data_IF_525694760447
#
_entry.id   IF_525694760447
#
_cell.length_a   1.000
_cell.length_b   1.000
_cell.length_c   1.000
_cell.angle_alpha   90.00
_cell.angle_beta   90.00
_cell.angle_gamma   90.00
#
_symmetry.space_group_name_H-M   'P 1'
#
loop_
_entity.id
_entity.type
_entity.pdbx_description
1 polymer ?
#
# COMPACT_ATOMS: atom_id res chain seq x y z
N UNK A 1 26.37 -22.20 -20.87
CA UNK A 1 27.57 -21.63 -21.38
C UNK A 1 28.54 -20.27 -21.41
N UNK A 2 29.47 -19.82 -21.64
CA UNK A 2 29.90 -18.82 -21.30
C UNK A 2 30.14 -18.40 -22.52
N UNK A 3 29.93 -17.30 -23.35
CA UNK A 3 30.01 -16.59 -24.60
C UNK A 3 31.46 -16.72 -25.09
N UNK A 4 32.53 -16.71 -24.40
CA UNK A 4 34.26 -16.65 -24.59
C UNK A 4 34.79 -18.16 -24.67
N UNK A 5 34.85 -18.64 -25.73
CA UNK A 5 35.41 -19.85 -25.90
C UNK A 5 37.08 -19.62 -26.24
N UNK A 6 38.39 -20.19 -25.62
CA UNK A 6 39.23 -20.10 -25.80
C UNK A 6 39.63 -21.40 -27.25
N UNK A 7 40.11 -20.70 -28.55
CA UNK A 7 40.30 -21.60 -29.58
C UNK A 7 41.55 -22.34 -28.93
N UNK A 8 42.03 -23.28 -29.41
CA UNK A 8 43.25 -24.19 -29.99
C UNK A 8 44.80 -22.87 -29.92
N UNK A 9 44.60 -22.05 -30.34
CA UNK A 9 46.05 -21.47 -30.08
C UNK A 9 45.92 -19.99 -29.11
N UNK A 10 44.82 -20.45 -27.68
CA UNK A 10 44.44 -19.00 -27.13
C UNK A 10 43.71 -17.84 -27.60
N UNK A 11 43.79 -18.01 -28.18
CA UNK A 11 42.54 -16.76 -28.64
C UNK A 11 41.73 -17.15 -28.52
N UNK A 12 40.57 -15.84 -27.46
CA UNK A 12 39.25 -16.03 -27.00
C UNK A 12 38.88 -15.12 -28.49
N UNK A 13 37.20 -16.28 -29.01
CA UNK A 13 36.52 -16.14 -29.88
C UNK A 13 35.21 -15.64 -28.72
N UNK A 14 34.75 -14.96 -29.24
CA UNK A 14 33.06 -14.59 -28.68
C UNK A 14 32.25 -15.40 -29.53
N UNK A 15 31.25 -16.42 -29.46
CA UNK A 15 30.47 -17.17 -29.67
C UNK A 15 29.22 -16.49 -29.16
N UNK A 16 28.22 -15.99 -30.04
CA UNK A 16 27.05 -15.96 -29.75
C UNK A 16 25.79 -16.29 -29.12
N UNK A 17 25.43 -16.03 -27.94
CA UNK A 17 24.26 -16.74 -27.36
C UNK A 17 23.57 -17.54 -28.60
N UNK A 18 22.68 -18.91 -28.52
CA UNK A 18 21.51 -19.52 -29.16
C UNK A 18 20.44 -18.97 -28.40
N UNK A 19 19.69 -18.63 -28.84
CA UNK A 19 18.50 -17.76 -29.01
C UNK A 19 17.39 -19.30 -27.71
N UNK A 20 17.61 -20.10 -27.52
CA UNK A 20 17.10 -21.29 -26.81
C UNK A 20 18.18 -20.96 -24.92
N UNK A 21 19.39 -20.59 -25.41
CA UNK A 21 20.24 -20.72 -24.39
C UNK A 21 19.68 -19.76 -23.43
N UNK A 22 19.83 -18.22 -24.04
CA UNK A 22 18.74 -16.90 -23.52
C UNK A 22 17.45 -16.82 -23.06
N UNK A 23 16.60 -17.94 -23.72
CA UNK A 23 15.28 -18.37 -23.61
C UNK A 23 15.39 -18.59 -22.09
N UNK A 24 16.63 -20.18 -21.81
CA UNK A 24 16.25 -20.82 -20.84
C UNK A 24 16.53 -20.10 -19.39
N UNK A 25 17.56 -19.02 -20.00
CA UNK A 25 17.66 -18.41 -18.65
C UNK A 25 16.84 -17.48 -18.44
N UNK A 26 16.08 -16.93 -19.00
CA UNK A 26 15.35 -15.74 -19.00
C UNK A 26 13.79 -16.54 -18.46
N UNK A 27 13.44 -17.25 -19.02
CA UNK A 27 12.17 -17.62 -18.34
C UNK A 27 11.74 -17.73 -16.82
N UNK A 28 12.70 -17.45 -16.27
CA UNK A 28 12.81 -16.85 -14.84
C UNK A 28 12.78 -15.18 -14.25
N UNK A 29 12.88 -14.98 -15.83
CA UNK A 29 12.83 -13.21 -15.64
C UNK A 29 11.40 -12.49 -14.68
N UNK A 30 10.93 -11.66 -13.96
CA UNK A 30 10.21 -11.19 -13.38
C UNK A 30 9.79 -10.19 -14.99
N UNK A 31 8.52 -10.39 -14.95
CA UNK A 31 7.96 -9.74 -16.51
C UNK A 31 7.81 -8.36 -16.51
N UNK A 32 8.50 -7.69 -17.47
CA UNK A 32 9.05 -6.04 -17.42
C UNK A 32 7.80 -4.86 -17.14
N UNK A 33 6.86 -5.31 -17.41
CA UNK A 33 5.22 -4.64 -17.27
C UNK A 33 4.87 -4.86 -15.43
N UNK A 34 5.36 -5.83 -15.25
CA UNK A 34 4.58 -6.34 -13.46
C UNK A 34 5.63 -5.86 -13.07
N UNK A 35 7.04 -6.07 -12.99
CA UNK A 35 8.10 -5.97 -11.66
C UNK A 35 8.90 -5.39 -12.45
N UNK A 36 9.14 -3.97 -13.21
CA UNK A 36 10.15 -3.41 -13.78
C UNK A 36 11.37 -3.33 -12.99
N UNK A 37 11.28 -2.72 -11.89
CA UNK A 37 12.46 -3.16 -11.38
C UNK A 37 13.23 -4.33 -10.94
N UNK A 38 12.69 -5.44 -10.48
CA UNK A 38 13.16 -6.83 -10.46
C UNK A 38 13.54 -7.36 -11.93
N UNK A 39 13.26 -6.68 -12.90
CA UNK A 39 13.36 -6.94 -14.60
C UNK A 39 14.75 -6.13 -14.62
N UNK A 40 14.72 -5.09 -14.44
CA UNK A 40 16.03 -3.93 -14.60
C UNK A 40 17.65 -4.75 -13.80
N UNK A 41 17.21 -5.48 -12.36
CA UNK A 41 18.32 -5.45 -11.89
C UNK A 41 18.41 -7.04 -12.46
N UNK A 42 18.00 -8.04 -12.19
CA UNK A 42 18.19 -9.35 -13.04
C UNK A 42 19.03 -8.84 -14.41
N UNK A 43 18.56 -8.25 -15.87
CA UNK A 43 18.54 -7.65 -16.79
C UNK A 43 20.46 -7.75 -16.82
N UNK A 44 20.46 -6.34 -15.77
CA UNK A 44 21.71 -5.85 -15.49
C UNK A 44 22.89 -6.85 -14.97
N UNK A 45 22.42 -7.46 -14.00
CA UNK A 45 22.97 -8.57 -13.16
C UNK A 45 23.87 -9.88 -14.77
N UNK A 46 22.57 -10.02 -15.52
CA UNK A 46 23.18 -10.90 -16.40
C UNK A 46 23.73 -10.70 -17.64
N UNK A 47 23.42 -9.11 -18.40
CA UNK A 47 24.64 -8.63 -19.00
C UNK A 47 26.00 -8.19 -18.22
N UNK A 48 25.96 -7.88 -17.29
CA UNK A 48 27.50 -8.03 -16.55
C UNK A 48 28.00 -9.35 -16.60
N UNK A 49 27.46 -10.27 -16.16
CA UNK A 49 27.79 -11.58 -15.80
C UNK A 49 28.34 -12.09 -17.01
N UNK A 50 27.37 -12.16 -17.91
CA UNK A 50 27.73 -13.13 -19.11
C UNK A 50 28.23 -11.95 -20.18
N UNK A 51 28.76 -11.02 -20.39
CA UNK A 51 29.79 -10.06 -20.65
C UNK A 51 29.24 -9.88 -22.28
N UNK A 52 27.69 -9.80 -22.31
CA UNK A 52 26.94 -9.69 -23.74
C UNK A 52 27.54 -8.83 -24.85
N UNK A 53 27.73 -9.11 -25.79
CA UNK A 53 28.10 -7.87 -27.61
C UNK A 53 27.18 -7.76 -27.69
N UNK A 54 26.88 -6.83 -28.78
CA UNK A 54 26.33 -6.16 -29.01
C UNK A 54 24.33 -7.47 -30.04
N UNK A 55 25.42 -8.29 -30.38
CA UNK A 55 24.19 -9.22 -30.87
C UNK A 55 23.77 -10.00 -29.76
N UNK A 56 24.46 -11.00 -28.86
CA UNK A 56 23.50 -11.03 -27.21
C UNK A 56 22.90 -9.78 -26.91
N UNK A 57 22.81 -8.94 -26.85
CA UNK A 57 22.28 -7.76 -26.22
C UNK A 57 20.85 -7.57 -26.81
N UNK A 58 21.06 -7.88 -28.61
CA UNK A 58 19.80 -7.88 -29.14
C UNK A 58 18.79 -9.29 -29.35
N UNK A 59 19.43 -10.05 -29.18
CA UNK A 59 18.67 -11.54 -28.81
C UNK A 59 17.52 -11.41 -27.38
N UNK A 60 18.11 -10.84 -26.44
CA UNK A 60 18.09 -10.84 -25.11
C UNK A 60 16.97 -9.84 -25.51
N UNK A 61 16.79 -8.70 -25.70
CA UNK A 61 15.90 -7.77 -25.76
C UNK A 61 15.28 -7.93 -26.33
N UNK A 62 15.16 -8.81 -27.72
CA UNK A 62 13.78 -9.46 -28.25
C UNK A 62 13.19 -10.34 -27.50
N UNK A 63 13.96 -11.03 -26.47
CA UNK A 63 13.20 -12.24 -25.87
C UNK A 63 12.81 -11.59 -24.58
N UNK A 64 13.13 -10.15 -23.72
CA UNK A 64 12.75 -10.06 -22.61
C UNK A 64 12.08 -9.25 -22.66
N UNK A 65 12.33 -8.28 -23.59
CA UNK A 65 10.97 -7.12 -23.85
C UNK A 65 10.14 -7.42 -24.74
N UNK A 66 8.53 -6.65 -24.30
CA UNK A 66 7.81 -7.04 -25.15
C UNK A 66 7.62 -6.21 -26.73
N UNK A 67 7.65 -6.64 -27.51
CA UNK A 67 7.66 -6.17 -28.92
C UNK A 67 7.31 -4.77 -29.12
N UNK A 68 6.13 -4.55 -28.94
CA UNK A 68 5.37 -3.19 -29.12
C UNK A 68 6.98 -1.94 -28.23
N UNK A 69 7.61 -2.57 -27.02
CA UNK A 69 7.96 -1.77 -26.16
C UNK A 69 9.66 -1.41 -27.02
N UNK A 70 10.00 -2.82 -27.84
CA UNK A 70 11.04 -2.89 -28.27
C UNK A 70 11.28 -2.10 -29.21
N UNK A 71 10.49 -2.04 -30.38
CA UNK A 71 10.80 -1.11 -31.08
C UNK A 71 10.44 0.39 -30.74
N UNK A 72 9.62 0.49 -30.09
CA UNK A 72 9.35 2.00 -29.68
C UNK A 72 10.71 2.46 -29.11
N UNK A 73 11.61 1.55 -27.68
CA UNK A 73 13.03 1.91 -27.77
C UNK A 73 13.50 2.04 -28.54
N UNK A 74 14.19 1.33 -29.71
CA UNK A 74 14.88 1.16 -30.65
C UNK A 74 14.92 2.68 -31.07
N UNK A 75 14.11 3.17 -31.64
CA UNK A 75 13.32 4.42 -32.64
C UNK A 75 14.09 5.62 -31.55
N UNK A 76 13.78 5.14 -30.29
CA UNK A 76 13.94 6.59 -29.06
C UNK A 76 15.52 6.77 -28.91
N UNK A 77 16.01 5.26 -28.94
CA UNK A 77 17.33 5.57 -28.65
C UNK A 77 18.12 5.67 -29.53
N UNK A 78 17.77 5.44 -30.57
CA UNK A 78 18.61 5.77 -32.29
C UNK A 78 19.66 4.24 -31.96
N UNK A 79 18.73 3.19 -31.94
CA UNK A 79 19.84 1.87 -31.43
C UNK A 79 19.50 1.02 -33.39
N UNK A 80 21.16 1.02 -33.38
CA UNK A 80 21.76 0.37 -34.79
C UNK A 80 20.80 -0.36 -35.10
N UNK A 81 21.17 -0.86 -36.24
CA UNK A 81 20.44 -2.02 -37.06
C UNK A 81 21.56 -2.69 -37.64
N UNK A 82 22.92 -1.90 -37.30
CA UNK A 82 24.19 -3.16 -37.81
C UNK A 82 24.39 -3.09 -36.29
N UNK A 83 25.81 -4.09 -35.94
CA UNK A 83 26.88 -3.74 -35.43
C UNK A 83 27.77 -3.05 -34.88
N UNK A 84 27.79 -2.06 -34.19
CA UNK A 84 28.54 -0.91 -34.30
C UNK A 84 29.91 -1.63 -34.39
N UNK A 85 30.89 -0.85 -34.88
CA UNK A 85 32.35 -0.73 -34.92
C UNK A 85 33.13 -1.64 -33.67
N UNK A 86 34.14 -2.52 -33.66
CA UNK A 86 34.55 -3.01 -32.50
C UNK A 86 35.40 -2.35 -32.30
N UNK A 87 35.69 -2.40 -30.90
CA UNK A 87 37.18 -1.98 -30.61
C UNK A 87 38.23 -2.81 -31.12
N UNK A 88 39.01 -2.29 -32.55
CA UNK A 88 40.09 -3.29 -32.82
C UNK A 88 41.00 -3.62 -31.72
N UNK A 89 41.56 -2.95 -31.05
CA UNK A 89 42.59 -3.33 -29.89
C UNK A 89 42.27 -4.51 -28.75
N UNK A 90 41.16 -4.42 -28.43
CA UNK A 90 40.75 -4.94 -27.07
C UNK A 90 39.85 -6.13 -27.32
N UNK A 91 38.96 -6.32 -28.49
CA UNK A 91 38.22 -6.94 -28.25
C UNK A 91 37.00 -7.05 -27.21
N UNK A 92 36.88 -6.04 -26.58
CA UNK A 92 35.83 -6.29 -25.76
C UNK A 92 34.55 -5.48 -26.44
N UNK A 93 33.57 -5.29 -25.65
CA UNK A 93 32.49 -4.37 -26.30
C UNK A 93 32.40 -2.95 -26.28
N UNK A 94 32.33 -2.16 -27.58
CA UNK A 94 33.12 -0.83 -27.59
C UNK A 94 31.81 -0.17 -26.37
N UNK A 95 32.42 0.37 -25.53
CA UNK A 95 32.02 1.84 -24.77
C UNK A 95 30.98 1.90 -25.51
N UNK A 96 30.71 2.86 -26.45
CA UNK A 96 29.19 2.74 -27.46
C UNK A 96 28.38 1.64 -27.27
N UNK A 97 28.53 0.47 -27.32
CA UNK A 97 27.14 -0.77 -26.52
C UNK A 97 27.13 -0.38 -25.37
N UNK A 98 27.89 -0.67 -24.82
CA UNK A 98 27.42 -0.18 -23.02
C UNK A 98 26.68 1.26 -22.82
N UNK A 99 27.00 1.86 -23.54
CA UNK A 99 25.97 3.27 -23.61
C UNK A 99 24.90 3.19 -24.26
N UNK A 100 24.48 2.39 -24.90
CA UNK A 100 23.41 1.87 -25.64
C UNK A 100 22.74 1.15 -24.72
N UNK A 101 22.98 0.13 -24.09
CA UNK A 101 22.65 -0.25 -23.25
C UNK A 101 21.64 0.35 -22.04
N UNK A 102 22.57 0.92 -21.91
CA UNK A 102 22.01 2.27 -20.50
C UNK A 102 21.09 2.78 -21.03
N UNK A 103 21.14 3.62 -22.33
CA UNK A 103 20.33 4.16 -22.72
C UNK A 103 18.81 3.19 -22.85
N UNK A 104 19.05 2.17 -23.59
CA UNK A 104 17.47 1.15 -23.22
C UNK A 104 16.92 1.06 -22.29
N UNK A 105 18.09 0.83 -21.12
CA UNK A 105 17.17 0.31 -19.70
C UNK A 105 16.46 1.40 -19.23
N UNK A 106 17.26 2.97 -19.17
CA UNK A 106 16.75 4.20 -18.61
C UNK A 106 15.42 4.49 -19.47
N UNK A 107 15.40 4.56 -21.12
CA UNK A 107 14.15 4.56 -22.16
C UNK A 107 13.15 3.96 -20.90
N UNK A 108 13.29 2.15 -20.66
CA UNK A 108 12.35 1.44 -20.47
C UNK A 108 11.91 1.67 -18.66
N UNK A 109 12.72 2.31 -18.41
CA UNK A 109 12.52 2.80 -17.33
C UNK A 109 11.47 3.84 -17.13
N UNK A 110 11.63 4.75 -17.71
CA UNK A 110 10.43 6.15 -17.83
C UNK A 110 9.45 5.43 -18.71
N UNK A 111 9.08 4.68 -19.76
CA UNK A 111 8.24 4.22 -20.20
C UNK A 111 7.13 3.25 -18.92
N UNK A 112 8.20 1.99 -19.23
CA UNK A 112 6.95 1.48 -18.04
C UNK A 112 6.61 2.22 -16.32
N UNK A 113 7.62 2.79 -15.92
CA UNK A 113 7.50 3.45 -14.86
C UNK A 113 6.19 4.70 -15.24
N UNK A 114 6.20 5.19 -15.95
CA UNK A 114 4.73 6.22 -16.34
C UNK A 114 3.44 5.42 -16.59
N UNK A 115 3.26 4.35 -17.10
CA UNK A 115 2.55 2.93 -17.54
C UNK A 115 1.78 2.82 -16.27
N UNK A 116 2.91 2.73 -14.80
CA UNK A 116 3.09 2.09 -13.93
C UNK A 116 2.32 3.14 -12.66
N UNK A 117 2.00 4.46 -12.88
CA UNK A 117 1.21 5.63 -12.25
C UNK A 117 0.07 4.98 -11.77
N UNK A 118 0.22 5.13 -10.25
CA UNK A 118 -1.80 4.40 -10.22
C UNK A 118 -1.81 4.93 -8.21
N UNK A 119 -1.81 6.37 -8.51
CA UNK A 119 -2.30 7.05 -6.92
C UNK A 119 -3.32 6.60 -6.60
N UNK A 120 -4.22 6.01 -7.21
CA UNK A 120 -5.59 5.58 -6.95
C UNK A 120 -5.03 4.19 -5.15
N UNK A 121 -4.40 3.40 -5.99
CA UNK A 121 -3.48 2.13 -5.44
C UNK A 121 -3.22 2.45 -4.16
N UNK A 122 -2.43 3.45 -4.47
CA UNK A 122 -1.36 4.42 -2.93
C UNK A 122 -2.50 4.77 -2.18
N UNK A 123 -3.28 5.09 -2.63
CA UNK A 123 -4.40 5.81 -1.90
C UNK A 123 -5.50 4.62 -0.98
N UNK A 124 -5.68 3.36 -1.81
CA UNK A 124 -6.30 2.83 -1.06
C UNK A 124 -5.40 1.42 -0.17
N UNK A 125 -4.43 2.04 0.06
CA UNK A 125 -3.41 1.26 0.92
C UNK A 125 -3.94 1.84 2.33
N UNK A 126 -4.82 0.97 2.98
CA UNK A 126 -4.81 1.17 4.84
C UNK A 126 -4.30 0.30 5.40
N UNK A 127 -4.29 0.78 6.81
CA UNK A 127 -4.12 -0.41 7.98
C UNK A 127 -5.00 -1.25 8.36
N UNK A 128 -4.76 -2.83 8.25
CA UNK A 128 -5.93 -4.14 8.19
C UNK A 128 -5.65 -3.83 9.64
N UNK A 129 -6.87 -4.39 10.06
CA UNK A 129 -7.69 -4.43 11.77
C UNK A 129 -6.66 -5.29 12.84
N UNK A 130 -6.08 -6.35 12.40
CA UNK A 130 -4.72 -6.55 12.99
C UNK A 130 -3.30 -6.64 12.61
N UNK A 131 -3.13 -5.18 11.85
CA UNK A 131 -1.91 -4.84 11.07
C UNK A 131 -0.61 -4.36 12.16
N UNK A 132 0.11 -4.44 12.42
CA UNK A 132 1.04 -3.94 13.13
C UNK A 132 1.22 -2.32 12.21
N UNK A 133 1.36 -1.12 12.83
CA UNK A 133 1.89 0.10 12.04
C UNK A 133 2.99 -0.48 11.36
N UNK A 134 4.16 -1.06 11.65
CA UNK A 134 5.37 -1.01 11.14
C UNK A 134 5.06 -1.99 9.69
N UNK A 135 4.37 -2.99 9.88
CA UNK A 135 3.71 -3.84 8.63
C UNK A 135 3.50 -3.06 7.72
N UNK A 136 2.48 -2.40 8.33
CA UNK A 136 1.10 -1.13 7.27
C UNK A 136 2.42 -0.20 6.63
N UNK A 137 3.28 0.46 7.31
CA UNK A 137 4.51 1.27 6.92
C UNK A 137 5.01 0.76 5.65
N UNK A 138 5.38 -0.73 6.12
CA UNK A 138 6.51 -1.36 4.74
C UNK A 138 5.40 -1.49 3.94
N UNK A 139 4.62 -1.98 3.99
CA UNK A 139 3.27 -2.35 3.04
C UNK A 139 3.00 -1.04 1.60
N UNK A 140 2.84 -0.11 2.51
CA UNK A 140 2.52 1.32 1.95
C UNK A 140 3.70 1.78 1.00
N UNK A 141 5.28 2.19 1.88
CA UNK A 141 6.54 2.09 1.21
C UNK A 141 6.79 1.50 -0.53
N UNK A 142 6.25 0.01 -0.04
CA UNK A 142 6.41 -0.97 -1.32
C UNK A 142 5.14 -0.50 -2.32
N UNK A 143 3.81 -0.23 -2.03
CA UNK A 143 2.56 0.79 -3.14
C UNK A 143 3.42 2.00 -3.47
N UNK A 144 4.19 3.00 -2.88
CA UNK A 144 4.76 4.32 -3.61
C UNK A 144 5.72 3.47 -4.06
N UNK A 145 6.32 3.20 -3.96
CA UNK A 145 7.69 3.10 -5.04
C UNK A 145 7.08 2.01 -6.10
N UNK A 146 5.74 1.08 -6.00
CA UNK A 146 5.90 0.22 -7.08
C UNK A 146 4.98 0.83 -8.21
N UNK A 147 3.97 2.40 -7.43
CA UNK A 147 3.04 3.10 -7.98
C UNK A 147 2.92 4.59 -8.17
N UNK A 148 4.17 4.88 -7.55
CA UNK A 148 4.53 6.67 -8.08
C UNK A 148 5.00 6.70 -9.43
N UNK A 149 5.42 5.67 -9.66
CA UNK A 149 6.44 6.33 -10.98
C UNK A 149 7.91 6.44 -10.27
N UNK A 150 8.28 6.34 -9.38
CA UNK A 150 10.04 6.86 -8.94
C UNK A 150 10.26 5.65 -7.97
N UNK A 151 11.34 5.51 -7.72
CA UNK A 151 12.29 4.44 -7.23
C UNK A 151 12.31 4.95 -5.69
N UNK A 152 12.77 6.05 -5.26
CA UNK A 152 12.76 6.93 -4.06
C UNK A 152 11.92 7.62 -4.00
N UNK A 153 11.56 7.81 -2.55
CA UNK A 153 10.09 9.24 -2.33
C UNK A 153 11.12 10.29 -2.36
N UNK A 154 10.82 11.71 -3.44
CA UNK A 154 11.51 12.31 -3.43
C UNK A 154 10.74 13.40 -2.35
N UNK A 155 11.64 14.35 -2.00
CA UNK A 155 11.13 15.29 -0.97
C UNK A 155 9.90 16.38 -1.10
N UNK A 156 9.28 16.68 -2.53
CA UNK A 156 8.59 17.05 -2.73
C UNK A 156 7.36 15.88 -2.99
N UNK A 157 7.12 14.57 -2.54
CA UNK A 157 6.48 13.62 -2.58
C UNK A 157 6.25 13.06 -1.05
N UNK A 158 7.48 13.64 -0.35
CA UNK A 158 7.51 12.99 1.12
C UNK A 158 6.31 13.36 2.04
N UNK A 159 5.50 14.59 1.54
CA UNK A 159 4.81 15.08 2.34
C UNK A 159 3.12 14.39 1.93
N UNK A 160 3.20 14.44 0.41
CA UNK A 160 1.77 13.44 0.38
C UNK A 160 2.30 11.64 0.68
N UNK A 161 3.16 11.40 1.01
CA UNK A 161 3.51 9.98 1.65
C UNK A 161 3.04 9.88 3.03
N UNK A 162 3.81 11.02 3.77
CA UNK A 162 3.44 11.62 5.43
C UNK A 162 1.57 11.78 5.44
N UNK A 163 0.77 12.39 4.41
CA UNK A 163 -0.45 12.61 4.62
C UNK A 163 -1.24 11.19 4.22
N UNK A 164 -0.73 10.63 3.36
CA UNK A 164 -1.05 9.05 3.30
C UNK A 164 -0.67 7.69 4.03
N UNK A 165 0.00 7.88 4.77
CA UNK A 165 0.44 7.24 5.73
C UNK A 165 -0.37 7.57 7.21
N UNK A 166 -0.39 8.68 8.00
CA UNK A 166 -1.77 9.12 8.14
C UNK A 166 -3.25 8.63 8.29
N UNK A 167 -3.15 9.10 7.08
CA UNK A 167 -5.11 9.04 7.12
C UNK A 167 -5.68 7.37 6.38
N UNK A 168 -4.20 6.21 6.47
CA UNK A 168 -4.49 5.01 5.96
C UNK A 168 -4.16 4.83 6.96
N UNK A 169 -3.95 4.89 7.89
CA UNK A 169 -3.74 4.24 9.88
C UNK A 169 -5.21 3.77 9.92
N UNK A 170 -5.18 2.90 11.26
CA UNK A 170 -6.71 3.18 11.94
C UNK A 170 -7.16 4.02 12.39
N UNK A 171 -8.67 4.31 12.13
CA UNK A 171 -9.09 5.42 12.09
C UNK A 171 -8.94 6.69 14.13
N UNK A 172 -8.43 5.44 14.95
CA UNK A 172 -8.53 5.61 16.23
C UNK A 172 -7.04 6.11 16.57
N UNK A 173 -6.38 5.73 15.82
CA UNK A 173 -4.77 6.00 15.48
C UNK A 173 -4.56 7.26 15.37
N UNK A 174 -4.82 7.02 13.80
CA UNK A 174 -4.91 8.77 12.98
C UNK A 174 -5.70 9.77 13.24
N UNK A 175 -6.42 9.53 14.67
CA UNK A 175 -7.53 10.72 14.97
C UNK A 175 -6.52 11.48 16.01
N UNK A 176 -5.88 10.29 16.73
CA UNK A 176 -5.04 10.60 17.70
C UNK A 176 -3.56 11.01 17.48
N UNK A 177 -3.05 11.36 16.50
CA UNK A 177 -2.18 11.57 15.77
C UNK A 177 -2.76 13.07 15.22
N UNK A 178 -3.72 13.12 14.60
CA UNK A 178 -4.76 14.52 14.08
C UNK A 178 -4.43 15.82 15.28
N UNK A 179 -4.48 15.37 16.51
CA UNK A 179 -5.62 15.46 17.98
C UNK A 179 -4.32 15.81 18.78
N UNK A 180 -2.98 15.55 18.36
CA UNK A 180 -1.90 15.81 19.67
C UNK A 180 -0.66 15.90 18.90
N UNK A 181 -0.15 15.15 17.49
CA UNK A 181 0.87 15.57 17.22
C UNK A 181 0.78 17.03 16.14
N UNK A 182 1.24 18.18 16.72
CA UNK A 182 1.18 19.54 16.02
C UNK A 182 1.80 19.24 14.30
N UNK A 183 1.06 19.69 13.83
CA UNK A 183 1.89 20.28 12.29
C UNK A 183 2.31 18.56 12.02
N UNK A 184 1.76 17.95 11.85
CA UNK A 184 2.44 16.81 11.94
C UNK A 184 2.36 16.05 10.50
N UNK A 185 1.82 16.91 9.41
CA UNK A 185 2.23 16.80 8.16
C UNK A 185 3.76 17.34 7.72
N UNK A 186 4.35 17.94 8.41
CA UNK A 186 5.41 18.70 8.19
C UNK A 186 6.49 17.80 8.79
N UNK A 187 5.86 17.20 9.58
CA UNK A 187 6.98 15.95 10.35
C UNK A 187 7.97 15.44 9.69
N UNK A 188 9.30 14.70 9.89
CA UNK A 188 9.86 13.89 9.29
C UNK A 188 9.21 12.51 9.46
N UNK A 189 9.29 11.30 8.62
CA UNK A 189 8.10 10.40 9.27
C UNK A 189 8.89 9.46 10.08
N UNK A 190 9.74 8.94 10.69
CA UNK A 190 10.26 8.39 11.47
C UNK A 190 9.68 9.15 12.99
N UNK A 191 9.51 10.52 13.00
CA UNK A 191 8.94 11.20 13.98
C UNK A 191 7.37 10.75 14.08
N UNK A 192 6.58 10.58 13.00
CA UNK A 192 5.14 10.09 12.64
C UNK A 192 5.01 8.95 13.13
N UNK A 193 5.96 7.65 12.72
CA UNK A 193 5.71 6.47 12.67
C UNK A 193 6.18 6.42 13.89
N UNK A 194 7.23 7.08 14.56
CA UNK A 194 7.61 6.65 16.55
C UNK A 194 5.98 7.06 17.17
N UNK A 195 5.74 8.15 17.23
CA UNK A 195 4.11 8.41 17.61
C UNK A 195 3.09 7.78 17.48
N UNK A 196 2.94 7.38 15.77
CA UNK A 196 1.78 6.31 15.66
C UNK A 196 2.02 4.71 16.51
N UNK A 197 3.15 4.66 16.81
CA UNK A 197 3.51 3.50 17.57
C UNK A 197 3.15 3.33 18.85
N UNK A 198 3.72 5.06 19.65
CA UNK A 198 2.60 5.37 20.94
C UNK A 198 1.49 5.17 20.83
N UNK A 199 0.66 6.01 19.84
CA UNK A 199 -0.75 5.73 19.84
C UNK A 199 -1.50 4.26 19.86
N UNK A 200 -0.83 3.77 19.22
CA UNK A 200 -1.49 2.16 19.09
C UNK A 200 -1.31 1.42 20.35
N UNK A 201 -0.02 1.36 21.29
CA UNK A 201 0.44 1.12 22.60
C UNK A 201 -0.87 1.50 23.43
N UNK A 202 -0.92 2.82 23.16
CA UNK A 202 -1.65 3.66 24.66
C UNK A 202 -3.24 3.26 24.17
N UNK A 203 -3.70 3.02 23.09
CA UNK A 203 -4.75 2.59 22.68
C UNK A 203 -5.29 1.06 23.07
N UNK A 204 -4.30 0.29 22.65
CA UNK A 204 -4.43 -1.34 23.88
C UNK A 204 -4.48 -1.29 24.68
N UNK A 205 -3.75 -0.66 25.56
CA UNK A 205 -3.48 -0.16 27.15
C UNK A 205 -5.09 0.22 27.19
N UNK A 206 -5.86 0.99 26.96
CA UNK A 206 -7.15 1.54 27.04
C UNK A 206 -8.10 0.59 27.04
N UNK A 207 -8.14 -0.19 25.78
CA UNK A 207 -8.74 -1.34 25.83
C UNK A 207 -8.58 -2.40 26.85
N UNK A 208 -7.64 -2.72 26.99
CA UNK A 208 -7.73 -4.17 27.39
C UNK A 208 -7.97 -3.31 29.42
N UNK A 209 -8.02 -2.45 29.82
CA UNK A 209 -8.50 -1.39 31.10
C UNK A 209 -9.98 -1.70 30.57
N UNK A 210 -10.52 -1.53 29.95
CA UNK A 210 -11.64 -1.22 29.59
C UNK A 210 -12.52 -2.61 29.80
N UNK A 211 -11.57 -3.45 28.72
CA UNK A 211 -12.45 -4.75 28.83
C UNK A 211 -12.46 -5.52 30.34
N UNK A 212 -11.24 -5.36 31.11
CA UNK A 212 -10.95 -5.62 32.66
C UNK A 212 -12.41 -5.31 33.17
N UNK A 213 -12.39 -3.90 33.33
CA UNK A 213 -13.87 -3.18 34.22
C UNK A 213 -14.92 -3.76 33.49
N UNK A 214 -15.48 -3.67 32.20
CA UNK A 214 -16.34 -4.69 31.95
C UNK A 214 -16.87 -5.93 32.55
N UNK A 215 -15.65 -6.65 32.39
CA UNK A 215 -15.57 -8.72 33.35
C UNK A 215 -15.90 -8.02 34.37
N UNK A 216 -15.13 -7.17 35.38
CA UNK A 216 -15.21 -7.07 36.83
C UNK A 216 -16.90 -6.44 37.38
N UNK A 217 -17.44 -5.67 35.69
CA UNK A 217 -18.87 -5.26 36.70
C UNK A 217 -20.02 -6.45 36.34
N UNK A 218 -19.80 -7.39 35.67
CA UNK A 218 -19.93 -8.76 35.05
C UNK A 218 -20.13 -9.59 36.29
N UNK A 219 -19.37 -9.75 36.67
CA UNK A 219 -19.13 -10.69 38.02
C UNK A 219 -19.69 -9.91 39.41
N UNK A 220 -19.33 -8.81 39.62
CA UNK A 220 -20.05 -7.94 40.56
C UNK A 220 -21.53 -8.50 40.62
N UNK A 221 -22.45 -7.85 39.15
CA UNK A 221 -23.99 -8.18 38.98
C UNK A 221 -24.62 -9.56 38.98
N UNK A 222 -23.22 -10.57 39.09
CA UNK A 222 -23.76 -12.01 39.22
C UNK A 222 -23.89 -12.09 40.65
N UNK A 223 -22.43 -11.76 41.29
CA UNK A 223 -22.39 -11.92 43.10
C UNK A 223 -23.69 -11.39 43.81
N UNK A 224 -24.63 -10.20 43.14
CA UNK A 224 -25.27 -8.97 43.88
C UNK A 224 -26.36 -10.31 43.72
N UNK A 225 -26.84 -10.69 42.53
CA UNK A 225 -27.90 -11.63 41.84
C UNK A 225 -28.00 -13.12 43.12
N UNK A 226 -27.03 -13.76 43.13
CA UNK A 226 -27.33 -14.90 44.30
C UNK A 226 -27.39 -13.90 45.37
N UNK A 227 -26.87 -12.80 46.16
CA UNK A 227 -27.15 -12.74 47.58
C UNK A 227 -28.76 -12.06 47.73
N UNK A 228 -29.36 -11.33 46.43
CA UNK A 228 -30.86 -11.00 46.27
C UNK A 228 -31.54 -12.26 46.80
N UNK A 229 -30.99 -13.56 46.39
CA UNK A 229 -32.10 -14.96 46.54
C UNK A 229 -31.98 -15.35 47.82
N UNK A 230 -30.95 -15.06 48.87
CA UNK A 230 -30.73 -15.23 50.11
C UNK A 230 -31.35 -14.63 51.27
N UNK A 231 -31.63 -13.45 50.53
CA UNK A 231 -32.38 -12.53 51.75
C UNK A 231 -33.93 -11.89 51.55
N UNK A 232 -34.38 -13.28 50.66
CA UNK A 232 -36.12 -13.32 50.63
C UNK A 232 -36.98 -14.59 51.83
N UNK A 233 -36.10 -15.50 52.26
CA UNK A 233 -36.52 -16.39 52.97
C UNK A 233 -37.64 -15.66 54.09
N UNK A 234 -37.09 -14.79 53.93
CA UNK A 234 -38.25 -14.00 56.00
C UNK A 234 -39.58 -13.30 55.59
N UNK A 235 -40.12 -13.19 54.67
CA UNK A 235 -41.49 -12.44 54.93
C UNK A 235 -42.54 -13.19 55.03
N UNK A 236 -43.07 -13.82 55.96
CA UNK A 236 -44.13 -14.31 55.40
C UNK A 236 -45.61 -12.84 55.37
N UNK A 237 -46.16 -14.04 54.66
CA UNK A 237 -47.50 -12.97 53.96
C UNK A 237 -48.55 -13.27 55.21
N UNK A 238 -49.18 -12.38 55.70
CA UNK A 238 -50.56 -12.04 56.32
C UNK A 238 -51.35 -11.30 55.57
N UNK A 239 -52.36 -12.10 54.66
CA UNK A 239 -53.10 -12.21 53.78
C UNK A 239 -54.63 -11.11 54.47
N UNK A 240 -55.35 -10.56 53.89
CA UNK A 240 -56.55 -9.80 54.24
C UNK A 240 -57.39 -10.43 53.58
N UNK A 241 -58.24 -10.43 54.23
CA UNK A 241 -59.77 -11.21 53.74
C UNK A 241 -60.64 -9.93 52.89
N UNK A 242 -61.63 -10.48 51.69
CA UNK A 242 -62.38 -9.27 51.06
C UNK A 242 -63.33 -9.06 51.28
N UNK A 243 -64.26 -8.13 51.12
CA UNK A 243 -65.67 -7.40 51.40
C UNK A 243 -65.82 -7.18 49.88
N UNK A 244 -67.40 -6.70 49.84
CA UNK A 244 -67.85 -7.27 48.45
C UNK A 244 -68.20 -5.98 47.28
N UNK A 245 -68.57 -6.94 46.30
CA UNK A 245 -69.14 -6.42 44.63
C UNK A 245 -70.76 -5.22 45.24
N UNK A 246 -70.57 -4.31 44.10
CA UNK A 246 -71.28 -3.60 43.59
C UNK A 246 -71.34 -4.14 41.89
N UNK A 247 -72.36 -4.48 41.40
CA UNK A 247 -72.34 -4.84 39.84
C UNK A 247 -72.52 -3.13 39.04
N UNK A 248 -71.92 -3.37 37.34
CA UNK A 248 -72.85 -2.53 36.65
C UNK A 248 -71.83 -2.22 35.48
N UNK A 249 -72.29 -3.40 34.38
CA UNK A 249 -72.40 -3.44 33.25
C UNK A 249 -71.74 -2.44 32.47
N UNK A 250 -70.69 -3.27 31.48
CA UNK A 250 -70.93 -3.32 29.75
C UNK A 250 -70.35 -2.48 28.69
N UNK A 251 -69.91 -2.85 28.43
CA UNK A 251 -69.56 -3.04 26.67
C UNK A 251 -68.00 -3.71 26.55
N UNK A 252 -68.25 -4.31 25.29
CA UNK A 252 -67.22 -5.64 25.01
C UNK A 252 -66.67 -4.38 23.18
N UNK A 253 -65.43 -4.43 22.98
CA UNK A 253 -64.60 -5.23 22.73
C UNK A 253 -64.47 -5.11 20.83
N UNK A 254 -63.38 -5.13 20.08
CA UNK A 254 -61.93 -6.06 20.24
C UNK A 254 -61.11 -5.15 19.30
N UNK A 255 -59.81 -5.67 19.67
CA UNK A 255 -58.28 -5.97 18.60
C UNK A 255 -58.03 -5.08 17.88
N UNK A 256 -56.74 -4.64 17.68
CA UNK A 256 -55.54 -5.25 16.82
C UNK A 256 -54.29 -4.91 17.04
N UNK A 257 -53.56 -5.75 17.13
CA UNK A 257 -51.96 -6.11 17.44
C UNK A 257 -50.97 -5.93 16.12
N UNK A 258 -49.66 -5.37 16.27
CA UNK A 258 -48.45 -5.50 15.26
C UNK A 258 -47.44 -4.30 15.54
N UNK A 259 -46.89 -5.13 16.39
CA UNK A 259 -45.17 -5.81 15.92
C UNK A 259 -44.90 -5.11 14.70
N UNK A 260 -43.48 -4.25 14.97
CA UNK A 260 -42.44 -4.55 14.20
C UNK A 260 -41.88 -4.29 12.78
N UNK A 261 -40.83 -3.53 12.87
CA UNK A 261 -40.06 -3.30 11.76
C UNK A 261 -39.31 -1.94 11.99
N UNK A 262 -37.98 -1.45 12.19
CA UNK A 262 -36.82 -2.18 11.40
C UNK A 262 -36.18 -1.82 10.38
N UNK A 263 -36.02 -0.17 10.30
CA UNK A 263 -35.59 0.85 9.41
C UNK A 263 -34.31 1.52 9.60
N UNK A 264 -32.78 0.84 9.21
CA UNK A 264 -31.54 1.73 9.27
C UNK A 264 -31.53 2.78 8.01
N UNK A 265 -31.15 3.69 8.27
CA UNK A 265 -30.62 4.80 7.43
C UNK A 265 -29.31 4.90 7.91
N UNK A 266 -29.07 4.74 6.26
CA UNK A 266 -27.53 5.05 5.50
C UNK A 266 -27.43 6.82 6.01
N UNK A 267 -26.52 7.53 6.63
CA UNK A 267 -26.64 8.93 6.16
C UNK A 267 -24.79 8.71 5.80
N UNK A 268 -24.29 8.67 4.36
CA UNK A 268 -23.39 9.25 3.81
C UNK A 268 -22.64 10.46 4.00
N UNK A 269 -21.79 10.73 4.07
CA UNK A 269 -20.94 12.28 3.75
C UNK A 269 -21.39 13.33 2.63
N UNK A 270 -21.87 14.15 2.55
CA UNK A 270 -22.12 15.24 2.06
C UNK A 270 -21.44 15.97 1.32
N UNK A 271 -21.13 16.24 0.15
CA UNK A 271 -20.55 16.94 -1.00
C UNK A 271 -20.03 18.01 -0.76
N UNK A 272 -20.71 18.45 0.06
CA UNK A 272 -20.45 20.61 0.24
C UNK A 272 -19.35 20.43 1.10
N UNK A 273 -18.82 19.49 1.43
CA UNK A 273 -17.72 19.51 2.58
C UNK A 273 -16.08 19.81 2.07
N UNK A 274 -16.10 18.68 0.72
CA UNK A 274 -14.77 19.33 -0.37
C UNK A 274 -14.94 20.31 -0.73
N UNK A 275 -15.87 21.12 -0.99
CA UNK A 275 -15.53 22.43 -1.88
C UNK A 275 -14.63 23.72 -0.77
N UNK A 276 -14.65 23.40 0.55
CA UNK A 276 -14.42 24.27 1.83
C UNK A 276 -12.32 23.81 1.58
N UNK A 277 -12.01 22.57 0.98
CA UNK A 277 -10.74 22.44 1.58
C UNK A 277 -9.63 22.91 -0.12
N UNK A 278 -10.41 22.93 -1.32
CA UNK A 278 -9.65 23.41 -2.29
C UNK A 278 -9.17 24.96 -2.50
N UNK A 279 -10.65 25.53 -1.77
CA UNK A 279 -10.80 27.39 -1.33
C UNK A 279 -9.74 27.60 -0.62
N UNK A 280 -9.09 26.77 0.20
CA UNK A 280 -8.34 26.92 1.65
C UNK A 280 -7.21 26.94 1.08
N UNK A 281 -6.52 26.22 -0.41
CA UNK A 281 -5.33 26.05 -0.60
C UNK A 281 -5.09 27.32 -1.69
N UNK A 282 -6.07 28.05 -2.21
CA UNK A 282 -5.88 28.52 -3.26
C UNK A 282 -5.44 30.18 -1.85
N UNK A 283 -5.89 30.75 -1.20
CA UNK A 283 -5.35 31.25 -0.09
C UNK A 283 -3.92 31.15 -0.05
N UNK A 284 -3.31 30.32 0.25
CA UNK A 284 -2.05 29.96 1.11
C UNK A 284 -1.02 30.06 -0.01
N UNK A 285 -1.14 29.52 -1.28
CA UNK A 285 -0.72 29.97 -2.54
C UNK A 285 -0.32 31.71 -3.10
N UNK A 286 -1.66 32.30 -2.70
CA UNK A 286 -1.33 33.76 -2.48
C UNK A 286 -0.78 34.92 -2.03
N UNK A 287 -0.90 34.23 -0.91
CA UNK A 287 0.30 34.80 0.38
C UNK A 287 1.59 34.62 0.46
N UNK A 288 1.97 33.50 -0.12
CA UNK A 288 3.37 33.37 -0.81
C UNK A 288 4.37 33.92 -2.01
N UNK A 289 3.63 34.57 -2.84
CA UNK A 289 3.86 35.38 -4.34
C UNK A 289 3.89 36.71 -4.03
N UNK A 290 3.48 37.46 -3.05
CA UNK A 290 3.64 38.89 -2.25
C UNK A 290 4.99 39.13 -1.85
N UNK A 291 5.41 37.97 -1.63
CA UNK A 291 6.80 38.26 -0.21
C UNK A 291 8.00 37.44 -0.99
N UNK A 292 7.98 37.77 -2.44
CA UNK A 292 9.25 37.51 -3.45
C UNK A 292 9.05 38.53 -4.52
#
# INVERSE_FOLDING_TARGET
MLPMRETAGGKLIHVPWHRSDIQSFTDDFPKLREKPIEWYQQTDRFVKLAKCLWEDLNTLFEIVVPADLWEDCKRAVGWPTSEPERDRETGAPSPMVMSLYYKVIEYLKTKVAAKNVDWQKIDRTAQEAKESIHSYYERLLKAFKNYSGTETIEAKDMLHFVFRFVEGLRPEISQMIKSHLICWQSKPIDEVLTYAKYCSDEIEVKQKKLKEKVMMMQLKAAQTGLQGLQGMQGFQQQVPQPQPQLQGNMAFQPQARGRGRGGFVNNGPDLNTVVTGVQAMKKVMRVTRAEL
#
